data_IF_765281059967
#
_entry.id   IF_765281059967
#
_cell.length_a   1.000
_cell.length_b   1.000
_cell.length_c   1.000
_cell.angle_alpha   90.00
_cell.angle_beta   90.00
_cell.angle_gamma   90.00
#
_symmetry.space_group_name_H-M   'P 1'
#
loop_
_entity.id
_entity.type
_entity.pdbx_description
1 polymer ?
#
# COMPACT_ATOMS: atom_id res chain seq x y z
N UNK A 1 -22.56 4.12 41.59
CA UNK A 1 -21.71 3.18 40.16
C UNK A 1 -22.34 2.61 39.06
N UNK A 2 -22.01 2.72 37.97
CA UNK A 2 -22.17 2.60 36.79
C UNK A 2 -22.46 1.00 36.24
N UNK A 3 -23.28 -0.11 36.54
CA UNK A 3 -23.20 -1.78 36.19
C UNK A 3 -22.10 -1.39 34.97
N UNK A 4 -20.78 -2.46 34.84
CA UNK A 4 -20.65 -2.87 33.57
C UNK A 4 -20.98 -3.47 32.50
N UNK A 5 -21.40 -3.21 31.26
CA UNK A 5 -22.27 -4.11 30.49
C UNK A 5 -21.68 -5.30 29.91
N UNK A 6 -22.72 -6.55 30.37
CA UNK A 6 -22.06 -7.83 30.17
C UNK A 6 -21.75 -8.33 29.06
N UNK A 7 -21.18 -7.37 27.82
CA UNK A 7 -20.66 -8.25 26.96
C UNK A 7 -20.91 -9.01 26.71
N UNK A 8 -20.14 -10.02 26.79
CA UNK A 8 -19.65 -11.23 26.58
C UNK A 8 -20.84 -12.37 27.31
N UNK A 9 -21.90 -11.52 27.59
CA UNK A 9 -23.27 -12.32 27.97
C UNK A 9 -24.09 -12.43 27.34
N UNK A 10 -23.90 -11.65 25.99
CA UNK A 10 -24.75 -11.38 24.71
C UNK A 10 -25.35 -12.80 24.43
N UNK A 11 -26.69 -12.55 23.80
CA UNK A 11 -26.82 -14.30 22.48
C UNK A 11 -26.07 -13.98 21.65
N UNK A 12 -25.10 -14.72 20.94
CA UNK A 12 -23.93 -14.98 19.83
C UNK A 12 -24.76 -13.64 18.92
N UNK A 13 -25.59 -13.65 18.25
CA UNK A 13 -26.27 -12.78 17.24
C UNK A 13 -26.14 -11.27 17.74
N UNK A 14 -26.56 -10.53 18.84
CA UNK A 14 -26.53 -9.49 19.31
C UNK A 14 -24.85 -8.99 19.80
N UNK A 15 -24.28 -10.13 20.20
CA UNK A 15 -22.63 -9.50 20.50
C UNK A 15 -21.93 -9.71 19.24
N UNK A 16 -22.04 -10.51 17.93
CA UNK A 16 -21.35 -10.00 17.04
C UNK A 16 -21.92 -8.69 16.35
N UNK A 17 -23.35 -8.06 15.86
CA UNK A 17 -23.39 -6.97 16.03
C UNK A 17 -22.78 -5.89 16.39
N UNK A 18 -22.74 -5.55 18.11
CA UNK A 18 -22.01 -4.85 18.89
C UNK A 18 -20.63 -4.75 18.21
N UNK A 19 -19.86 -5.67 18.00
CA UNK A 19 -18.74 -6.12 17.59
C UNK A 19 -18.19 -5.91 16.38
N UNK A 20 -19.20 -5.74 15.40
CA UNK A 20 -19.40 -5.49 14.12
C UNK A 20 -19.65 -3.65 13.87
N UNK A 21 -20.19 -3.12 14.81
CA UNK A 21 -20.49 -1.35 15.67
C UNK A 21 -18.85 -1.08 15.96
N UNK A 22 -18.17 -1.54 16.74
CA UNK A 22 -16.81 -0.77 17.00
C UNK A 22 -15.89 -0.61 15.88
N UNK A 23 -14.54 0.55 16.55
CA UNK A 23 -14.24 0.36 15.42
C UNK A 23 -12.72 -1.32 15.55
N UNK A 24 -11.66 -0.77 14.69
CA UNK A 24 -10.88 -2.02 13.76
C UNK A 24 -10.29 -2.04 14.85
N UNK A 25 -9.52 -1.05 15.76
CA UNK A 25 -8.57 -1.08 16.48
C UNK A 25 -8.80 -1.50 17.82
N UNK A 26 -9.93 -1.33 18.14
CA UNK A 26 -10.52 -1.73 19.18
C UNK A 26 -10.80 -3.44 19.60
N UNK A 27 -11.33 -3.76 18.09
CA UNK A 27 -11.48 -5.28 17.67
C UNK A 27 -10.00 -5.97 18.34
N UNK A 28 -9.25 -5.37 17.82
CA UNK A 28 -7.89 -5.98 18.48
C UNK A 28 -7.60 -6.22 19.52
N UNK A 29 -7.91 -4.84 20.45
CA UNK A 29 -7.38 -5.15 21.67
C UNK A 29 -8.33 -5.79 22.47
N UNK A 30 -9.79 -6.23 21.76
CA UNK A 30 -10.60 -7.13 22.45
C UNK A 30 -10.34 -8.60 21.65
N UNK A 31 -9.50 -8.73 21.17
CA UNK A 31 -9.16 -10.15 20.48
C UNK A 31 -7.99 -10.43 21.36
N UNK A 32 -7.59 -9.69 21.99
CA UNK A 32 -6.18 -9.62 22.78
C UNK A 32 -6.14 -9.89 24.47
N UNK A 33 -7.33 -9.74 24.95
CA UNK A 33 -7.71 -9.95 26.41
C UNK A 33 -8.38 -10.94 26.54
N UNK A 34 -8.06 -11.89 26.02
CA UNK A 34 -8.61 -13.70 26.31
C UNK A 34 -8.45 -14.09 25.16
N UNK A 35 -8.25 -15.48 25.14
CA UNK A 35 -8.55 -16.79 24.19
C UNK A 35 -9.79 -17.01 23.87
N UNK A 36 -10.87 -16.62 24.69
CA UNK A 36 -12.57 -16.48 24.61
C UNK A 36 -13.01 -15.69 24.13
N UNK A 37 -12.14 -13.93 23.93
CA UNK A 37 -12.20 -12.78 23.18
C UNK A 37 -11.83 -13.11 22.10
N UNK A 38 -10.74 -13.90 21.88
CA UNK A 38 -9.90 -14.39 20.56
C UNK A 38 -11.00 -14.98 19.49
N UNK A 39 -11.29 -15.99 20.17
CA UNK A 39 -12.42 -16.78 19.11
C UNK A 39 -13.37 -15.85 19.01
N UNK A 40 -13.97 -15.39 20.24
CA UNK A 40 -15.27 -14.54 18.99
C UNK A 40 -14.94 -13.32 18.36
N UNK A 41 -13.83 -12.61 17.79
CA UNK A 41 -13.18 -12.30 16.99
C UNK A 41 -13.27 -12.82 15.86
N UNK A 42 -12.42 -13.55 16.17
CA UNK A 42 -11.68 -15.27 14.86
C UNK A 42 -13.46 -15.91 14.22
N UNK A 43 -14.28 -15.63 15.40
CA UNK A 43 -16.03 -15.86 14.49
C UNK A 43 -16.73 -15.11 13.76
N UNK A 44 -16.43 -13.74 14.11
CA UNK A 44 -16.64 -12.82 12.86
C UNK A 44 -16.26 -12.63 11.64
N UNK A 45 -15.08 -14.17 10.77
CA UNK A 45 -14.81 -14.19 9.70
C UNK A 45 -14.56 -13.07 8.77
N UNK A 46 -14.47 -11.64 9.75
CA UNK A 46 -13.68 -10.46 9.24
C UNK A 46 -12.72 -10.50 8.13
N UNK A 47 -13.03 -10.39 6.79
CA UNK A 47 -12.48 -9.74 5.58
C UNK A 47 -11.49 -8.59 5.49
N UNK A 48 -10.18 -8.90 5.49
CA UNK A 48 -8.99 -8.15 5.38
C UNK A 48 -8.45 -8.30 3.32
N UNK A 49 -7.91 -7.07 2.63
CA UNK A 49 -7.08 -7.77 1.51
C UNK A 49 -6.05 -8.47 1.85
N UNK A 50 -5.08 -7.84 2.59
CA UNK A 50 -3.49 -8.03 2.84
C UNK A 50 -3.03 -7.73 3.98
N UNK A 51 -2.13 -8.26 4.54
CA UNK A 51 -1.12 -8.59 5.87
C UNK A 51 0.03 -7.61 5.43
N UNK A 52 0.59 -6.29 5.37
CA UNK A 52 2.26 -6.53 5.20
C UNK A 52 2.64 -6.18 6.37
N UNK A 53 4.02 -6.16 6.30
CA UNK A 53 4.99 -5.83 6.97
C UNK A 53 6.24 -5.34 6.85
N UNK A 54 6.41 -3.93 7.21
CA UNK A 54 7.47 -2.54 6.96
C UNK A 54 8.76 -2.38 7.81
N UNK A 55 9.66 -2.73 7.36
CA UNK A 55 11.08 -2.59 7.89
C UNK A 55 11.80 -1.66 8.06
N UNK A 56 11.29 -0.70 8.53
CA UNK A 56 11.32 1.14 8.49
C UNK A 56 12.70 1.28 10.00
N UNK A 57 13.16 2.85 10.73
CA UNK A 57 13.21 2.87 11.94
C UNK A 57 12.98 1.65 12.89
N UNK A 58 11.72 1.54 13.03
CA UNK A 58 10.47 0.53 14.02
C UNK A 58 9.82 -0.33 12.95
N UNK A 59 9.76 -1.44 13.41
CA UNK A 59 8.51 -2.71 12.34
C UNK A 59 6.94 -2.26 12.55
N UNK A 60 6.52 -2.08 11.72
CA UNK A 60 5.04 -1.85 11.51
C UNK A 60 4.47 -3.04 10.72
N UNK A 61 3.15 -3.44 11.18
CA UNK A 61 2.04 -3.86 10.53
C UNK A 61 1.25 -3.50 9.96
N UNK A 62 0.80 -3.00 8.53
CA UNK A 62 -0.11 -2.95 8.26
C UNK A 62 -1.20 -3.63 7.94
N UNK A 63 -2.61 -3.68 8.15
CA UNK A 63 -3.34 -4.41 7.31
C UNK A 63 -4.38 -3.72 6.52
N UNK A 64 -4.71 -4.25 5.17
CA UNK A 64 -5.22 -3.11 4.04
C UNK A 64 -6.73 -4.12 3.75
N UNK A 65 -7.09 -2.85 3.71
CA UNK A 65 -8.80 -3.19 3.65
C UNK A 65 -9.65 -3.72 4.26
N UNK A 66 -9.89 -2.95 5.36
CA UNK A 66 -11.40 -3.94 6.36
C UNK A 66 -12.63 -3.83 5.82
N UNK A 67 -13.21 -4.69 5.96
CA UNK A 67 -15.10 -5.09 5.47
C UNK A 67 -15.45 -3.69 4.12
N UNK A 68 -14.20 -3.80 3.24
CA UNK A 68 -14.71 -3.28 2.13
C UNK A 68 -14.45 -1.10 2.17
N UNK A 69 -14.06 -0.85 3.53
CA UNK A 69 -13.38 0.31 3.77
C UNK A 69 -11.63 0.31 3.08
N UNK A 70 -11.52 1.62 2.17
CA UNK A 70 -10.85 1.36 1.64
C UNK A 70 -9.16 2.05 3.20
N UNK A 71 -10.04 2.70 4.24
CA UNK A 71 -8.52 3.09 5.39
C UNK A 71 -7.92 1.58 5.71
N UNK A 72 -6.68 1.73 5.91
CA UNK A 72 -5.81 1.32 6.40
C UNK A 72 -5.42 0.94 8.10
N UNK A 73 -5.37 -0.47 8.09
CA UNK A 73 -5.14 -0.24 9.55
C UNK A 73 -3.70 -0.48 10.27
N UNK A 74 -3.16 0.62 10.82
CA UNK A 74 -1.25 0.48 11.17
C UNK A 74 -1.11 0.85 12.47
N UNK A 75 -0.40 -0.94 13.02
CA UNK A 75 0.53 -1.00 14.13
C UNK A 75 1.50 -0.92 14.30
N UNK A 76 2.37 0.26 15.33
CA UNK A 76 3.73 0.56 14.99
C UNK A 76 4.24 0.42 16.05
N UNK A 77 5.35 -1.06 16.49
CA UNK A 77 6.12 -1.26 17.38
C UNK A 77 7.49 -0.78 17.86
N UNK A 78 7.07 -0.09 18.78
CA UNK A 78 8.28 0.49 18.77
C UNK A 78 9.31 -0.14 20.34
N UNK A 79 10.50 0.10 20.21
CA UNK A 79 11.22 -0.80 21.29
C UNK A 79 11.46 -0.16 22.36
N UNK A 80 11.82 -0.46 23.96
CA UNK A 80 11.84 0.45 24.73
C UNK A 80 13.24 1.72 24.66
N UNK A 81 14.52 1.58 24.17
CA UNK A 81 15.11 2.64 24.12
C UNK A 81 15.16 3.20 22.33
N UNK A 82 15.33 3.56 22.06
CA UNK A 82 15.72 4.45 20.38
C UNK A 82 17.71 4.04 20.67
N UNK A 83 18.01 2.80 20.64
CA UNK A 83 19.51 2.36 21.01
C UNK A 83 20.01 2.99 19.61
N UNK A 84 21.13 4.07 19.65
CA UNK A 84 22.17 4.85 18.33
C UNK A 84 23.33 3.30 18.54
N UNK A 85 22.90 2.20 18.76
CA UNK A 85 23.68 1.05 18.05
C UNK A 85 24.01 0.49 16.73
N UNK A 86 25.52 0.55 17.04
CA UNK A 86 26.14 -0.06 15.91
C UNK A 86 25.10 -1.15 15.22
N UNK A 87 24.41 -0.84 13.45
CA UNK A 87 23.52 -1.65 13.20
C UNK A 87 24.98 -3.11 12.83
N UNK A 88 24.22 -3.89 12.01
CA UNK A 88 22.58 -4.38 12.40
C UNK A 88 22.16 -4.75 14.08
N UNK A 89 20.84 -4.24 14.43
CA UNK A 89 20.34 -4.63 15.61
C UNK A 89 19.23 -6.27 15.66
N UNK A 90 19.09 -6.84 15.96
CA UNK A 90 17.84 -7.93 16.25
C UNK A 90 16.50 -7.41 16.41
N UNK A 91 15.29 -8.18 16.29
CA UNK A 91 14.38 -8.06 16.46
C UNK A 91 14.07 -7.86 17.89
N UNK A 92 13.49 -6.29 18.55
CA UNK A 92 13.07 -6.58 20.02
C UNK A 92 11.93 -6.62 19.96
N UNK A 93 11.85 -7.01 21.47
CA UNK A 93 10.74 -6.98 22.21
C UNK A 93 9.95 -5.45 22.26
N UNK A 94 9.14 -5.01 21.84
CA UNK A 94 8.37 -3.82 21.86
C UNK A 94 7.96 -3.57 23.31
N UNK A 95 8.15 -2.47 24.15
CA UNK A 95 7.74 -1.95 24.92
C UNK A 95 6.61 -1.21 24.78
N UNK A 96 6.05 -0.70 23.75
CA UNK A 96 4.93 0.40 23.37
C UNK A 96 4.75 -0.41 22.18
N UNK A 97 3.38 -0.42 21.82
CA UNK A 97 2.55 -0.67 20.56
C UNK A 97 1.52 0.61 20.46
N UNK A 98 1.36 0.69 18.83
CA UNK A 98 0.08 1.83 18.35
C UNK A 98 -0.66 1.27 17.26
N UNK A 99 -1.86 1.26 17.43
CA UNK A 99 -2.88 0.80 17.14
C UNK A 99 -3.27 2.36 16.29
N UNK A 100 -3.57 2.40 14.80
CA UNK A 100 -4.16 3.75 14.17
C UNK A 100 -4.77 3.44 13.46
N UNK A 101 -6.23 4.25 13.53
CA UNK A 101 -6.45 3.92 11.88
C UNK A 101 -6.51 5.08 11.22
N UNK A 102 -6.39 5.01 9.87
CA UNK A 102 -5.90 6.20 8.84
C UNK A 102 -4.54 6.72 9.42
N UNK A 103 -3.95 7.68 7.95
CA UNK A 103 -2.86 8.63 8.85
C UNK A 103 -3.29 9.90 9.21
N UNK A 104 -5.03 10.05 9.11
CA UNK A 104 -5.16 11.68 8.93
C UNK A 104 -6.45 11.46 9.13
N UNK A 105 -6.67 12.14 10.65
CA UNK A 105 -6.18 13.21 11.63
C UNK A 105 -5.68 12.05 12.76
N UNK A 106 -4.70 12.82 13.78
CA UNK A 106 -4.39 11.90 14.89
C UNK A 106 -5.49 11.25 16.09
N UNK A 107 -6.56 11.69 15.99
CA UNK A 107 -7.85 11.36 16.84
C UNK A 107 -7.73 10.06 17.15
N UNK A 108 -7.45 9.12 15.93
CA UNK A 108 -7.53 7.83 15.79
C UNK A 108 -6.45 7.19 16.17
N UNK A 109 -6.16 7.34 17.52
CA UNK A 109 -4.48 6.64 17.99
C UNK A 109 -4.66 6.16 18.97
N UNK A 110 -4.83 4.85 18.97
CA UNK A 110 -4.78 3.54 20.39
C UNK A 110 -3.33 4.11 20.58
N UNK A 111 -3.30 3.80 22.22
CA UNK A 111 -1.64 3.19 22.89
C UNK A 111 -1.43 2.38 23.66
N UNK A 112 -0.98 1.08 23.50
CA UNK A 112 -1.12 0.54 24.27
C UNK A 112 0.49 0.36 25.13
N UNK A 113 0.67 -0.27 26.00
CA UNK A 113 1.24 -0.96 26.86
C UNK A 113 1.14 -2.53 26.02
N UNK A 114 2.82 -3.30 25.50
CA UNK A 114 1.90 -4.64 25.21
C UNK A 114 2.35 -5.66 26.21
N UNK A 115 1.65 -6.43 25.96
CA UNK A 115 1.00 -7.31 27.12
C UNK A 115 2.38 -8.45 27.09
N UNK A 116 3.43 -8.43 26.84
CA UNK A 116 4.01 -9.77 26.71
C UNK A 116 4.18 -10.10 25.54
N UNK A 117 4.28 -9.65 24.26
CA UNK A 117 4.07 -10.52 23.12
C UNK A 117 4.97 -10.07 22.27
N UNK A 118 5.68 -11.11 21.57
CA UNK A 118 6.64 -10.89 20.71
C UNK A 118 6.25 -10.16 19.41
N UNK A 119 7.05 -9.19 18.62
CA UNK A 119 6.37 -8.95 17.18
C UNK A 119 5.71 -10.05 16.36
N UNK A 120 6.72 -11.38 16.76
CA UNK A 120 6.21 -12.80 16.22
C UNK A 120 4.93 -13.50 16.41
N UNK A 121 4.61 -12.99 17.78
CA UNK A 121 3.30 -13.61 17.95
C UNK A 121 2.14 -12.39 17.79
N UNK A 122 2.53 -11.06 17.81
CA UNK A 122 1.52 -9.92 17.03
C UNK A 122 1.25 -10.35 15.60
N UNK A 123 1.75 -10.84 15.26
CA UNK A 123 2.03 -11.03 13.55
C UNK A 123 1.07 -12.59 13.59
N UNK A 124 1.28 -13.66 14.19
CA UNK A 124 0.52 -15.01 14.08
C UNK A 124 -0.88 -14.56 14.99
N UNK A 125 -1.38 -13.79 15.81
CA UNK A 125 -2.11 -13.30 16.39
C UNK A 125 -3.10 -12.77 15.06
N UNK A 126 -2.97 -11.91 14.45
CA UNK A 126 -3.48 -11.09 13.12
C UNK A 126 -3.67 -12.06 11.93
N UNK A 127 -2.84 -12.76 11.72
CA UNK A 127 -2.89 -14.05 11.20
C UNK A 127 -4.09 -15.21 11.31
N UNK A 128 -4.21 -14.92 12.42
CA UNK A 128 -5.02 -16.02 13.54
C UNK A 128 -6.33 -15.32 13.15
N UNK A 129 -6.21 -14.28 13.39
CA UNK A 129 -8.15 -13.23 13.42
C UNK A 129 -8.53 -13.13 12.12
N UNK A 130 -7.83 -12.57 11.26
CA UNK A 130 -8.20 -12.64 10.05
C UNK A 130 -8.22 -13.57 8.92
N UNK A 131 -7.54 -15.07 9.23
CA UNK A 131 -7.73 -15.94 8.54
C UNK A 131 -6.56 -15.50 7.27
N UNK A 132 -5.69 -14.75 7.84
CA UNK A 132 -4.40 -15.40 6.50
C UNK A 132 -2.92 -15.78 6.58
N UNK A 133 -3.02 -16.65 6.00
CA UNK A 133 -1.52 -17.33 6.37
C UNK A 133 -0.28 -17.07 5.25
N UNK A 134 -0.50 -15.64 4.97
CA UNK A 134 0.70 -15.38 4.02
C UNK A 134 0.80 -13.58 4.69
N UNK A 135 1.92 -12.90 4.34
CA UNK A 135 2.08 -11.86 4.01
C UNK A 135 2.43 -11.30 2.56
N UNK A 136 1.33 -10.31 2.49
CA UNK A 136 1.51 -9.48 0.68
C UNK A 136 2.62 -9.52 0.28
N UNK A 137 2.68 -7.81 0.78
CA UNK A 137 4.49 -7.75 0.69
C UNK A 137 5.61 -7.43 2.09
N UNK A 138 6.31 -7.30 2.02
CA UNK A 138 7.67 -7.31 2.93
C UNK A 138 8.23 -5.58 2.54
N UNK A 139 8.05 -4.78 3.02
CA UNK A 139 8.56 -3.37 3.00
C UNK A 139 10.10 -3.05 3.66
N UNK A 140 10.95 -2.58 2.41
CA UNK A 140 12.23 -1.98 3.06
C UNK A 140 12.26 -0.18 2.67
N UNK A 141 12.30 0.96 3.65
CA UNK A 141 12.20 1.82 3.22
C UNK A 141 13.52 2.86 3.53
N UNK A 142 14.84 2.51 4.47
CA UNK A 142 15.73 2.88 5.12
C UNK A 142 17.22 2.49 4.51
N UNK A 143 17.77 3.01 4.22
CA UNK A 143 18.97 3.30 2.82
C UNK A 143 19.90 1.70 3.62
N UNK A 144 20.21 1.59 4.89
CA UNK A 144 20.99 0.23 5.64
C UNK A 144 19.76 -0.51 6.12
N UNK A 145 20.04 -1.95 6.12
CA UNK A 145 19.11 -2.80 6.80
C UNK A 145 19.03 -2.43 8.40
N UNK A 146 18.87 -1.84 8.60
CA UNK A 146 19.11 -1.36 10.43
C UNK A 146 18.26 -2.80 11.38
N UNK A 147 17.96 -3.59 10.97
CA UNK A 147 17.65 -5.00 11.16
C UNK A 147 18.40 -6.06 10.98
N UNK A 148 18.93 -6.87 11.37
CA UNK A 148 19.43 -8.28 11.03
C UNK A 148 18.25 -8.98 10.23
N UNK A 149 18.73 -9.59 9.06
CA UNK A 149 17.71 -10.03 8.34
C UNK A 149 17.13 -11.50 8.78
N UNK A 150 18.63 -12.24 9.92
CA UNK A 150 17.91 -13.36 10.17
C UNK A 150 17.30 -13.41 11.23
N UNK A 151 17.10 -12.50 12.25
CA UNK A 151 16.13 -12.05 12.76
C UNK A 151 14.54 -11.44 12.67
N UNK A 152 14.81 -10.27 11.35
CA UNK A 152 13.65 -10.63 10.53
C UNK A 152 12.49 -12.01 9.85
N UNK A 153 13.85 -12.72 9.36
CA UNK A 153 13.10 -14.29 8.96
C UNK A 153 12.68 -14.37 9.83
N UNK A 154 13.43 -15.29 10.99
CA UNK A 154 12.66 -15.54 12.64
C UNK A 154 11.52 -15.30 12.59
N UNK A 155 11.29 -13.97 12.97
CA UNK A 155 10.01 -12.82 13.11
C UNK A 155 8.88 -13.58 12.39
N UNK A 156 9.28 -13.25 11.07
CA UNK A 156 8.23 -14.06 9.77
C UNK A 156 8.07 -15.67 9.74
N UNK A 157 9.00 -16.22 10.43
CA UNK A 157 8.90 -17.65 10.27
C UNK A 157 9.00 -18.46 9.15
N UNK A 158 7.55 -19.66 9.22
CA UNK A 158 7.31 -20.05 7.78
C UNK A 158 6.13 -19.12 6.76
N UNK A 159 6.00 -17.96 7.29
CA UNK A 159 4.57 -17.24 6.55
C UNK A 159 5.21 -16.66 4.85
N UNK A 160 4.48 -17.39 4.27
CA UNK A 160 4.57 -17.33 2.94
C UNK A 160 5.26 -15.21 2.20
N UNK A 161 5.81 -15.21 1.72
CA UNK A 161 5.36 -13.95 1.71
C UNK A 161 5.70 -13.79 0.08
N UNK A 162 4.63 -12.58 -0.40
CA UNK A 162 4.18 -12.47 -1.72
C UNK A 162 4.54 -11.62 -2.66
N UNK A 163 5.50 -10.20 -1.89
CA UNK A 163 6.39 -9.62 -2.70
C UNK A 163 7.44 -8.76 -2.04
N UNK A 164 8.58 -8.43 -2.51
CA UNK A 164 9.84 -7.71 -1.97
C UNK A 164 9.52 -6.28 -2.21
N UNK A 165 9.46 -5.14 -1.40
CA UNK A 165 9.06 -3.95 -1.67
C UNK A 165 10.44 -3.02 -1.21
N UNK A 166 11.31 -2.76 -2.11
CA UNK A 166 11.99 -1.71 -1.24
C UNK A 166 11.75 0.15 -2.13
N UNK A 167 11.26 0.24 -1.27
CA UNK A 167 10.86 2.05 -1.48
C UNK A 167 11.35 3.22 -0.54
N UNK A 168 10.98 4.42 -0.80
CA UNK A 168 11.29 5.77 0.14
C UNK A 168 13.31 5.90 0.04
N UNK A 169 14.19 5.56 0.88
CA UNK A 169 15.28 6.07 0.78
C UNK A 169 15.99 4.21 0.07
N UNK A 170 15.52 3.44 0.51
CA UNK A 170 15.55 2.10 0.30
C UNK A 170 17.19 1.81 -0.20
N UNK A 171 18.59 1.38 0.18
CA UNK A 171 19.78 1.23 -0.60
C UNK A 171 19.91 -0.31 -1.15
N UNK A 172 20.69 -0.10 -2.01
CA UNK A 172 20.86 -1.30 -3.18
C UNK A 172 21.16 -2.54 -2.09
N UNK A 173 22.66 -1.86 -1.21
CA UNK A 173 22.89 -3.29 -0.16
C UNK A 173 21.85 -3.94 0.61
N UNK A 174 20.85 -3.39 1.31
CA UNK A 174 19.89 -3.64 1.99
C UNK A 174 18.77 -4.39 1.12
N UNK A 175 18.62 -4.19 -0.09
CA UNK A 175 18.02 -4.84 -1.37
C UNK A 175 18.79 -6.17 -1.71
N UNK A 176 19.81 -6.12 -1.64
CA UNK A 176 20.68 -7.42 -2.03
C UNK A 176 20.50 -8.50 -0.66
N UNK A 177 20.39 -8.30 0.62
CA UNK A 177 20.92 -8.75 1.55
C UNK A 177 19.05 -9.43 1.73
N UNK A 178 18.10 -8.52 1.95
CA UNK A 178 16.74 -9.21 1.91
C UNK A 178 16.09 -10.43 0.55
N UNK A 179 16.88 -10.11 -0.54
CA UNK A 179 17.09 -11.02 -1.74
C UNK A 179 17.64 -12.34 -1.02
N UNK A 180 18.97 -12.01 -0.89
CA UNK A 180 19.80 -13.34 0.03
C UNK A 180 19.31 -14.00 0.79
N UNK A 181 18.26 -13.50 1.83
CA UNK A 181 17.68 -13.73 2.70
C UNK A 181 15.80 -14.63 2.09
N UNK A 182 15.54 -14.05 1.32
CA UNK A 182 14.32 -14.34 1.07
C UNK A 182 13.89 -14.99 -0.45
N UNK A 183 15.25 -16.11 -0.80
CA UNK A 183 15.34 -16.43 -2.26
C UNK A 183 14.24 -17.42 -2.90
N UNK A 184 12.88 -17.21 -2.01
CA UNK A 184 11.78 -18.05 -2.74
C UNK A 184 10.64 -17.08 -3.35
N UNK A 185 11.17 -15.48 -3.02
CA UNK A 185 9.85 -14.53 -3.12
C UNK A 185 10.56 -14.44 -4.92
N UNK A 186 9.58 -14.32 -5.80
CA UNK A 186 9.05 -13.83 -7.47
C UNK A 186 8.97 -13.42 -7.71
N UNK A 187 8.13 -12.00 -6.76
CA UNK A 187 7.48 -10.86 -6.89
C UNK A 187 8.48 -9.70 -6.39
N UNK A 188 8.93 -8.62 -7.05
CA UNK A 188 9.74 -7.34 -6.39
C UNK A 188 9.19 -5.62 -6.84
N UNK A 189 9.36 -5.21 -6.36
CA UNK A 189 9.15 -3.96 -6.43
C UNK A 189 10.84 -2.58 -5.88
N UNK A 190 10.85 -2.24 -6.88
CA UNK A 190 12.32 -1.30 -6.67
C UNK A 190 11.86 0.68 -7.45
N UNK A 191 11.30 1.28 -5.95
CA UNK A 191 10.97 2.40 -6.63
C UNK A 191 11.26 3.14 -5.84
N UNK A 192 12.80 2.92 -4.81
CA UNK A 192 13.58 3.77 -4.01
C UNK A 192 14.40 4.26 -4.93
N UNK A 193 14.97 5.63 -4.40
CA UNK A 193 16.32 6.55 -4.98
C UNK A 193 17.31 5.77 -5.39
N UNK A 194 17.96 4.73 -3.81
CA UNK A 194 19.08 4.07 -4.09
C UNK A 194 18.85 2.73 -5.02
N UNK A 195 17.62 2.61 -5.35
CA UNK A 195 17.41 1.53 -6.92
C UNK A 195 17.13 2.54 -8.31
N UNK A 196 17.60 3.72 -8.69
CA UNK A 196 17.20 4.39 -9.86
C UNK A 196 17.99 3.87 -10.82
N UNK A 197 19.25 3.00 -10.91
CA UNK A 197 19.89 2.48 -12.11
C UNK A 197 20.19 1.32 -11.91
N UNK A 198 19.76 0.25 -13.06
CA UNK A 198 19.62 -0.90 -12.49
C UNK A 198 21.15 -1.35 -13.28
N UNK A 199 21.57 -0.51 -14.16
CA UNK A 199 22.92 -1.40 -13.98
C UNK A 199 23.32 -1.85 -12.73
N UNK A 200 23.53 -1.11 -12.09
CA UNK A 200 24.40 -1.53 -10.77
C UNK A 200 23.58 -2.45 -9.64
N UNK A 201 22.57 -3.32 -10.66
CA UNK A 201 21.91 -4.43 -10.03
C UNK A 201 21.43 -5.20 -10.81
N UNK A 202 22.09 -5.50 -12.50
CA UNK A 202 22.25 -6.74 -12.97
C UNK A 202 21.98 -8.08 -12.85
N UNK A 203 22.64 -8.28 -11.21
CA UNK A 203 21.81 -9.56 -10.69
C UNK A 203 20.67 -9.63 -9.78
N UNK A 204 20.11 -8.76 -9.78
CA UNK A 204 18.26 -8.85 -9.66
C UNK A 204 17.73 -8.95 -10.79
N UNK A 205 18.17 -8.39 -12.36
CA UNK A 205 17.03 -8.56 -13.46
C UNK A 205 17.27 -9.80 -14.13
N UNK A 206 18.43 -10.19 -14.38
CA UNK A 206 18.56 -11.80 -14.47
C UNK A 206 17.89 -13.36 -14.35
N UNK A 207 17.12 -12.63 -12.83
CA UNK A 207 16.91 -13.73 -11.90
C UNK A 207 15.26 -14.11 -12.78
N UNK A 208 15.25 -15.86 -12.75
CA UNK A 208 13.76 -16.00 -12.72
C UNK A 208 12.69 -15.77 -11.72
N UNK A 209 12.18 -14.40 -12.43
CA UNK A 209 10.87 -13.61 -11.37
C UNK A 209 9.78 -13.87 -12.06
N UNK A 210 8.89 -13.94 -11.33
CA UNK A 210 7.26 -13.76 -11.58
C UNK A 210 7.10 -12.56 -12.07
N UNK A 211 7.29 -11.13 -11.12
CA UNK A 211 6.88 -10.02 -11.41
C UNK A 211 8.50 -9.09 -11.11
N UNK A 212 8.67 -8.30 -11.90
CA UNK A 212 9.30 -7.01 -11.60
C UNK A 212 9.25 -5.99 -11.85
N UNK A 213 9.04 -4.96 -10.44
CA UNK A 213 8.32 -2.97 -10.72
C UNK A 213 9.70 -2.69 -10.51
N UNK A 214 9.84 -1.73 -11.62
CA UNK A 214 11.45 -0.84 -11.40
C UNK A 214 10.82 0.50 -11.53
N UNK A 215 11.37 1.62 -10.65
CA UNK A 215 10.65 2.66 -10.62
C UNK A 215 9.39 2.75 -10.12
N UNK A 216 8.91 4.18 -9.84
CA UNK A 216 7.14 4.77 -9.57
C UNK A 216 7.22 6.03 -10.18
N UNK A 217 5.88 6.51 -10.21
CA UNK A 217 5.36 8.14 -10.76
C UNK A 217 6.52 9.14 -10.56
N UNK A 218 6.44 8.91 -9.09
CA UNK A 218 7.85 9.75 -8.78
C UNK A 218 9.03 9.46 -8.65
N UNK A 219 9.28 8.07 -8.99
CA UNK A 219 10.93 7.90 -8.50
C UNK A 219 11.35 6.97 -10.70
N UNK A 220 11.75 7.94 -11.53
CA UNK A 220 12.04 7.60 -12.77
C UNK A 220 13.53 6.50 -12.86
N UNK A 221 13.44 5.82 -13.13
CA UNK A 221 14.61 4.67 -13.11
C UNK A 221 15.40 5.21 -14.58
N UNK A 222 16.11 5.34 -14.26
CA UNK A 222 17.18 5.07 -15.65
C UNK A 222 18.10 3.94 -16.49
N UNK A 223 16.77 3.27 -16.93
CA UNK A 223 17.21 2.19 -17.82
C UNK A 223 17.66 2.18 -19.17
N UNK A 224 18.48 1.73 -19.37
CA UNK A 224 18.66 1.71 -20.82
C UNK A 224 18.56 0.12 -21.47
N UNK A 225 18.52 0.02 -22.75
CA UNK A 225 18.53 -1.28 -23.82
C UNK A 225 18.91 -2.64 -23.34
N UNK A 226 19.82 -2.47 -22.96
CA UNK A 226 21.05 -3.68 -22.26
C UNK A 226 20.30 -4.12 -21.13
N UNK A 227 19.93 -3.28 -19.82
CA UNK A 227 19.25 -3.55 -19.11
C UNK A 227 17.86 -4.31 -19.35
N UNK A 228 17.27 -3.72 -20.48
CA UNK A 228 15.72 -4.14 -20.70
C UNK A 228 16.17 -5.38 -21.01
N UNK A 229 17.03 -5.92 -21.71
CA UNK A 229 17.22 -7.02 -23.00
C UNK A 229 17.49 -7.94 -21.38
N UNK A 230 18.33 -7.78 -20.54
CA UNK A 230 18.60 -8.43 -18.72
C UNK A 230 17.70 -9.07 -18.49
N UNK A 231 16.62 -8.60 -18.54
CA UNK A 231 15.54 -8.81 -17.80
C UNK A 231 14.63 -10.42 -17.99
N UNK A 232 14.83 -10.98 -17.06
CA UNK A 232 13.87 -12.48 -17.32
C UNK A 232 12.95 -12.53 -16.29
N UNK A 233 12.32 -11.90 -16.14
CA UNK A 233 11.05 -11.86 -15.78
C UNK A 233 9.45 -12.15 -16.67
N UNK A 234 8.50 -12.67 -15.81
CA UNK A 234 7.37 -13.18 -16.91
C UNK A 234 6.30 -11.48 -16.84
N UNK A 235 6.67 -10.79 -15.64
CA UNK A 235 5.75 -9.62 -15.98
C UNK A 235 6.61 -8.40 -15.26
N UNK A 236 6.93 -7.48 -15.94
CA UNK A 236 7.83 -6.33 -15.86
C UNK A 236 6.71 -5.09 -15.98
N UNK A 237 7.08 -4.32 -15.06
CA UNK A 237 6.61 -2.96 -14.90
C UNK A 237 7.61 -1.89 -14.84
N UNK A 238 8.12 -0.79 -15.90
CA UNK A 238 9.39 0.29 -15.78
C UNK A 238 8.83 1.55 -16.21
N UNK A 239 8.61 1.93 -15.03
CA UNK A 239 8.36 3.58 -14.89
C UNK A 239 9.81 4.82 -15.17
N UNK A 240 10.18 4.98 -16.62
CA UNK A 240 11.38 5.72 -16.69
C UNK A 240 11.27 6.86 -17.98
N UNK A 241 11.79 7.76 -17.74
CA UNK A 241 12.02 8.84 -18.97
C UNK A 241 13.22 8.12 -19.34
N UNK A 242 14.17 8.04 -19.55
CA UNK A 242 15.18 7.58 -20.65
C UNK A 242 14.89 6.45 -21.18
N UNK A 243 13.77 5.20 -21.55
CA UNK A 243 13.24 4.67 -22.47
C UNK A 243 12.92 5.83 -23.66
N UNK A 244 12.81 4.87 -24.93
CA UNK A 244 12.82 5.56 -26.17
C UNK A 244 11.69 4.71 -26.93
N UNK A 245 11.20 5.40 -27.62
CA UNK A 245 10.48 4.73 -28.83
C UNK A 245 11.31 3.94 -29.77
N UNK A 246 12.38 4.39 -29.91
CA UNK A 246 13.38 3.56 -30.81
C UNK A 246 13.87 2.20 -29.74
N UNK A 247 14.12 2.85 -28.23
CA UNK A 247 14.40 1.41 -27.59
C UNK A 247 13.84 0.46 -27.05
N UNK A 248 12.50 0.76 -27.32
CA UNK A 248 11.17 -0.32 -27.43
C UNK A 248 11.06 -1.07 -28.49
N UNK A 249 11.34 -0.25 -30.11
CA UNK A 249 10.97 -0.86 -31.05
C UNK A 249 12.21 -1.84 -30.86
N UNK A 250 13.61 -1.73 -30.29
CA UNK A 250 14.12 -2.26 -30.70
C UNK A 250 14.31 -4.03 -29.53
N UNK A 251 13.69 -3.35 -28.42
CA UNK A 251 13.29 -4.38 -27.66
C UNK A 251 12.24 -5.85 -28.09
N UNK A 252 11.19 -5.44 -28.73
CA UNK A 252 10.27 -5.88 -29.90
C UNK A 252 10.89 -6.41 -30.54
N UNK A 253 11.46 -5.88 -30.94
CA UNK A 253 12.26 -6.81 -32.05
C UNK A 253 13.33 -8.10 -31.73
N UNK A 254 13.81 -7.55 -30.56
CA UNK A 254 14.80 -8.54 -30.04
C UNK A 254 13.67 -9.99 -29.27
N UNK A 255 12.87 -9.70 -28.92
CA UNK A 255 11.58 -10.17 -28.51
C UNK A 255 10.71 -11.04 -29.76
N UNK A 256 10.96 -10.58 -31.13
CA UNK A 256 9.90 -11.41 -31.85
C UNK A 256 11.43 -12.36 -32.22
N UNK A 257 12.67 -12.30 -32.18
CA UNK A 257 13.82 -13.21 -32.44
C UNK A 257 14.22 -14.30 -31.40
N UNK A 258 12.70 -14.04 -30.05
CA UNK A 258 13.11 -15.22 -28.94
C UNK A 258 13.64 -14.30 -28.01
N UNK A 259 14.11 -13.25 -27.82
CA UNK A 259 14.82 -12.81 -26.34
C UNK A 259 13.76 -12.74 -25.46
N UNK A 260 13.64 -12.73 -23.85
CA UNK A 260 12.99 -13.31 -23.00
C UNK A 260 11.76 -14.46 -23.35
N UNK A 261 11.85 -15.67 -23.47
CA UNK A 261 11.24 -16.67 -23.90
C UNK A 261 9.59 -16.86 -22.63
N UNK A 262 10.27 -16.33 -21.08
CA UNK A 262 9.32 -16.09 -19.85
C UNK A 262 8.21 -15.31 -20.23
N UNK A 263 8.57 -14.46 -21.04
CA UNK A 263 7.32 -12.63 -20.81
C UNK A 263 6.26 -12.99 -21.41
N UNK A 264 5.52 -12.26 -20.16
CA UNK A 264 4.11 -12.27 -20.49
C UNK A 264 2.96 -11.36 -20.80
N UNK A 265 4.04 -10.22 -20.05
CA UNK A 265 3.64 -8.74 -19.66
C UNK A 265 4.67 -8.18 -19.79
N UNK A 266 4.60 -6.63 -20.58
CA UNK A 266 5.71 -5.74 -20.21
C UNK A 266 4.68 -4.63 -20.20
N UNK A 267 4.79 -3.44 -18.94
CA UNK A 267 4.52 -2.03 -19.04
C UNK A 267 5.23 -0.96 -19.10
N UNK A 268 5.31 -0.07 -19.88
CA UNK A 268 6.95 1.48 -19.70
C UNK A 268 6.21 2.23 -19.73
N UNK A 269 5.88 2.48 -18.26
CA UNK A 269 5.05 4.40 -17.43
C UNK A 269 6.01 5.06 -18.35
N UNK A 270 5.31 6.46 -18.69
CA UNK A 270 6.90 7.72 -19.00
C UNK A 270 5.74 8.69 -18.18
N UNK A 271 6.83 8.70 -17.19
CA UNK A 271 6.36 10.23 -15.74
C UNK A 271 6.11 11.20 -16.77
N UNK A 272 7.00 11.47 -17.56
CA UNK A 272 6.68 12.93 -18.20
C UNK A 272 5.82 13.03 -19.03
N UNK A 273 4.38 12.27 -19.13
CA UNK A 273 3.54 12.47 -20.22
C UNK A 273 3.82 12.49 -21.24
N UNK A 274 4.59 12.11 -22.18
CA UNK A 274 4.88 12.23 -23.37
C UNK A 274 4.07 11.09 -23.97
N UNK A 275 3.99 11.46 -25.71
CA UNK A 275 3.18 10.55 -26.26
C UNK A 275 3.79 9.49 -26.86
N UNK A 276 3.99 7.86 -26.95
CA UNK A 276 4.28 6.84 -27.49
C UNK A 276 4.18 7.15 -29.07
N UNK A 277 5.07 7.42 -29.61
CA UNK A 277 5.02 7.39 -31.46
C UNK A 277 4.79 5.52 -31.97
N UNK A 278 3.36 5.29 -32.44
CA UNK A 278 2.71 4.26 -32.57
C UNK A 278 3.75 4.02 -34.46
N UNK A 279 4.05 4.64 -34.57
CA UNK A 279 5.14 4.50 -36.25
C UNK A 279 6.25 4.37 -36.01
N UNK A 280 6.97 5.16 -35.16
CA UNK A 280 8.49 4.76 -34.52
C UNK A 280 8.40 3.49 -33.62
N UNK A 281 7.68 3.09 -32.64
CA UNK A 281 7.22 2.01 -32.00
C UNK A 281 7.84 0.78 -32.78
N UNK A 282 6.66 0.49 -33.72
CA UNK A 282 6.54 -0.40 -34.40
C UNK A 282 6.90 -0.74 -35.85
N UNK A 283 7.99 0.49 -36.02
CA UNK A 283 8.82 0.29 -37.81
C UNK A 283 9.75 -0.64 -37.77
N UNK A 284 9.32 -1.30 -39.18
CA UNK A 284 9.63 -2.84 -39.53
C UNK A 284 9.20 -3.84 -38.23
N UNK A 285 8.09 -3.99 -37.76
CA UNK A 285 7.42 -5.09 -37.14
C UNK A 285 6.72 -6.35 -37.68
N UNK A 286 6.28 -5.57 -38.84
CA UNK A 286 5.30 -6.11 -39.74
C UNK A 286 4.01 -6.46 -39.25
N UNK A 287 3.75 -5.41 -38.07
CA UNK A 287 2.22 -5.68 -37.10
C UNK A 287 1.05 -5.68 -38.14
N UNK A 288 -0.13 -6.33 -37.52
CA UNK A 288 -1.01 -6.37 -37.68
C UNK A 288 -2.36 -5.55 -36.66
N UNK A 289 -3.23 -4.31 -37.48
CA UNK A 289 -3.72 -3.05 -36.92
C UNK A 289 -5.07 -4.31 -36.39
N UNK A 290 -5.45 -4.07 -35.05
CA UNK A 290 -6.76 -4.26 -34.43
C UNK A 290 -7.84 -3.77 -33.95
N UNK A 291 -8.64 -3.59 -34.52
CA UNK A 291 -9.83 -2.76 -34.69
C UNK A 291 -10.45 -2.65 -33.01
N UNK A 292 -10.58 -1.65 -32.56
CA UNK A 292 -10.87 -1.78 -31.51
C UNK A 292 -12.53 -3.01 -30.83
N UNK A 293 -13.18 -2.77 -31.40
CA UNK A 293 -13.95 -3.90 -31.13
C UNK A 293 -13.74 -5.35 -31.59
N UNK A 294 -12.82 -5.84 -31.35
CA UNK A 294 -12.05 -7.20 -30.98
C UNK A 294 -11.27 -6.89 -29.45
N UNK A 295 -12.07 -7.85 -29.04
CA UNK A 295 -11.54 -7.69 -27.31
C UNK A 295 -11.05 -9.43 -26.90
N UNK A 296 -9.61 -9.38 -26.63
CA UNK A 296 -9.30 -10.86 -25.83
C UNK A 296 -8.94 -10.10 -24.09
N UNK A 297 -8.89 -11.24 -23.35
CA UNK A 297 -8.94 -10.75 -22.07
C UNK A 297 -7.83 -12.54 -21.63
N UNK A 298 -6.34 -11.49 -20.86
CA UNK A 298 -5.69 -12.08 -20.26
C UNK A 298 -6.13 -12.40 -18.68
N UNK A 299 -6.18 -13.39 -18.34
CA UNK A 299 -5.91 -13.66 -17.20
C UNK A 299 -4.55 -13.94 -16.22
N UNK A 300 -4.94 -13.08 -15.01
CA UNK A 300 -3.62 -12.66 -14.14
C UNK A 300 -4.02 -12.98 -12.91
N UNK A 301 -3.74 -14.29 -12.18
CA UNK A 301 -4.61 -14.50 -11.34
C UNK A 301 -5.69 -14.46 -11.30
N UNK A 302 -6.40 -14.14 -10.33
CA UNK A 302 -7.74 -14.12 -10.23
C UNK A 302 -8.48 -13.08 -10.99
N UNK A 303 -7.61 -11.93 -11.38
CA UNK A 303 -8.44 -10.94 -12.30
C UNK A 303 -8.22 -10.48 -13.25
N UNK A 304 -9.51 -10.27 -14.35
CA UNK A 304 -9.08 -10.57 -15.68
C UNK A 304 -8.50 -9.20 -16.06
N UNK A 305 -7.85 -9.26 -16.78
CA UNK A 305 -7.95 -7.72 -18.09
C UNK A 305 -7.81 -7.98 -19.22
N UNK A 306 -8.59 -6.89 -19.58
CA UNK A 306 -9.61 -6.72 -21.14
C UNK A 306 -8.63 -6.10 -22.08
N UNK A 307 -7.96 -6.65 -23.05
CA UNK A 307 -7.72 -6.09 -23.93
C UNK A 307 -8.47 -5.70 -25.14
N UNK A 308 -8.42 -4.24 -25.63
CA UNK A 308 -9.21 -3.82 -26.43
C UNK A 308 -8.37 -3.08 -27.54
N UNK A 309 -8.38 -3.80 -28.87
CA UNK A 309 -7.93 -3.08 -30.47
C UNK A 309 -6.60 -3.56 -29.79
N UNK A 310 -5.64 -2.96 -30.79
CA UNK A 310 -3.47 -2.39 -30.30
C UNK A 310 -3.12 -3.57 -31.91
N UNK A 311 -1.64 -3.59 -31.15
CA UNK A 311 -0.57 -3.91 -32.72
C UNK A 311 -0.74 -5.28 -32.67
N UNK A 312 -0.65 -6.09 -33.35
CA UNK A 312 -0.44 -7.28 -33.38
C UNK A 312 0.91 -8.09 -33.86
N UNK A 313 2.20 -8.27 -33.49
CA UNK A 313 3.79 -8.80 -33.86
C UNK A 313 3.28 -10.31 -33.51
N UNK A 314 4.44 -11.14 -34.09
CA UNK A 314 4.92 -12.22 -33.75
C UNK A 314 5.95 -12.36 -33.88
N UNK A 315 6.34 -13.38 -33.09
CA UNK A 315 7.52 -13.55 -32.65
C UNK A 315 8.12 -14.74 -33.67
N UNK A 316 9.38 -15.40 -34.02
CA UNK A 316 9.91 -16.99 -35.31
C UNK A 316 8.85 -17.99 -34.65
N UNK A 317 8.64 -18.64 -33.50
CA UNK A 317 8.24 -19.50 -32.98
C UNK A 317 6.44 -19.16 -33.50
N UNK A 318 5.83 -18.62 -33.59
CA UNK A 318 4.71 -18.27 -34.17
C UNK A 318 3.55 -17.68 -32.97
N UNK A 319 4.23 -17.32 -31.97
CA UNK A 319 3.49 -17.01 -30.85
C UNK A 319 3.22 -15.04 -31.21
N UNK A 320 1.82 -15.02 -31.05
CA UNK A 320 1.03 -13.76 -30.68
C UNK A 320 1.85 -12.76 -29.65
N UNK A 321 1.91 -12.01 -29.87
CA UNK A 321 2.26 -10.84 -28.88
C UNK A 321 1.43 -9.35 -29.35
N UNK A 322 0.77 -8.78 -28.79
CA UNK A 322 -0.07 -7.45 -29.13
C UNK A 322 -0.06 -6.49 -28.04
N UNK A 323 0.90 -5.36 -28.78
CA UNK A 323 0.89 -3.97 -28.12
C UNK A 323 -0.16 -2.96 -28.35
N UNK A 324 -0.54 -2.44 -26.92
CA UNK A 324 -1.41 -0.93 -26.80
C UNK A 324 -0.74 -0.09 -26.28
N UNK A 325 -1.10 1.24 -26.77
CA UNK A 325 -0.47 2.48 -26.31
C UNK A 325 -1.65 2.70 -25.80
N UNK A 326 -1.54 3.22 -24.59
CA UNK A 326 -2.84 3.96 -23.43
C UNK A 326 -2.35 4.96 -22.93
N UNK A 327 -3.48 5.70 -22.15
CA UNK A 327 -3.40 6.72 -20.91
C UNK A 327 -3.89 6.40 -19.53
N UNK A 328 -3.55 6.88 -18.83
CA UNK A 328 -4.26 6.89 -17.22
C UNK A 328 -4.17 8.39 -16.62
N UNK A 329 -4.95 8.93 -16.48
CA UNK A 329 -4.85 10.47 -15.91
C UNK A 329 -3.51 11.41 -16.62
N UNK A 330 -2.54 11.53 -16.16
CA UNK A 330 -1.56 12.00 -16.99
C UNK A 330 -0.23 10.91 -17.27
N UNK A 331 -0.71 10.36 -16.66
CA UNK A 331 0.57 8.99 -17.14
C UNK A 331 0.20 8.00 -18.78
N UNK A 332 1.31 8.21 -19.32
CA UNK A 332 1.36 7.30 -21.01
C UNK A 332 2.17 6.19 -20.92
N UNK A 333 1.58 5.22 -21.18
CA UNK A 333 2.29 3.65 -21.23
C UNK A 333 2.33 3.14 -22.56
N UNK A 334 3.14 2.25 -22.80
CA UNK A 334 2.93 0.66 -23.73
C UNK A 334 2.65 -0.23 -22.93
N UNK A 335 1.87 -1.21 -23.17
CA UNK A 335 1.72 -2.24 -22.87
C UNK A 335 1.94 -3.29 -24.17
N UNK A 336 2.65 -4.38 -23.35
CA UNK A 336 2.51 -5.28 -24.60
C UNK A 336 2.24 -6.43 -23.86
N UNK A 337 1.50 -7.52 -24.43
CA UNK A 337 0.98 -8.84 -23.49
C UNK A 337 1.16 -10.24 -25.07
N UNK A 338 2.03 -11.12 -24.42
CA UNK A 338 2.18 -12.08 -24.88
C UNK A 338 1.15 -13.56 -24.96
N UNK A 339 0.75 -13.89 -25.93
CA UNK A 339 -0.74 -15.19 -26.22
C UNK A 339 -0.48 -16.46 -26.15
N UNK A 340 0.32 -16.58 -24.63
CA UNK A 340 0.68 -18.20 -25.19
C UNK A 340 -0.69 -19.37 -24.75
N UNK A 341 -0.88 -20.26 -25.01
CA UNK A 341 -2.28 -20.73 -25.88
C UNK A 341 -2.85 -21.24 -24.31
N UNK A 342 -1.99 -21.65 -22.97
CA UNK A 342 -2.91 -21.27 -21.70
C UNK A 342 -2.78 -20.30 -20.93
N UNK A 343 -3.47 -18.98 -21.75
CA UNK A 343 -3.82 -17.78 -20.89
C UNK A 343 -4.50 -16.97 -22.17
N UNK A 344 -5.11 -17.78 -23.12
CA UNK A 344 -6.10 -17.06 -24.06
C UNK A 344 -7.76 -17.28 -24.19
N UNK A 345 -8.67 -17.13 -23.78
CA UNK A 345 -10.29 -17.11 -23.95
C UNK A 345 -10.33 -16.17 -25.52
N UNK A 346 -10.00 -16.94 -26.79
CA UNK A 346 -11.16 -15.27 -27.35
C UNK A 346 -12.35 -15.70 -27.51
N UNK A 347 -13.09 -14.55 -27.94
CA UNK A 347 -14.69 -14.78 -27.86
C UNK A 347 -14.52 -13.41 -29.25
N UNK A 348 -14.88 -14.08 -30.21
CA UNK A 348 -15.58 -12.77 -31.27
C UNK A 348 -16.94 -11.98 -30.92
N UNK A 349 -16.76 -11.08 -30.87
CA UNK A 349 -18.11 -10.19 -30.13
C UNK A 349 -18.81 -9.59 -31.67
N UNK A 350 -19.51 -10.71 -31.48
CA UNK A 350 -20.73 -10.57 -33.03
C UNK A 350 -21.58 -9.33 -32.92
N UNK A 351 -21.23 -8.70 -33.48
CA UNK A 351 -22.13 -7.24 -33.54
C UNK A 351 -23.93 -7.09 -33.71
N UNK A 352 -24.27 -7.80 -33.03
CA UNK A 352 -25.74 -7.93 -32.84
C UNK A 352 -27.01 -7.07 -32.65
N UNK A 353 -26.36 -5.50 -32.65
CA UNK A 353 -26.85 -4.50 -33.01
C UNK A 353 -28.46 -4.14 -33.44
N UNK A 354 -28.77 -5.02 -33.98
CA UNK A 354 -30.18 -5.21 -35.18
C UNK A 354 -31.39 -6.15 -34.12
N UNK A 355 -31.57 -6.33 -32.98
CA UNK A 355 -32.24 -7.40 -32.02
C UNK A 355 -33.19 -6.62 -31.06
N UNK A 356 -34.02 -6.10 -31.12
CA UNK A 356 -34.76 -5.90 -30.42
C UNK A 356 -35.08 -4.71 -29.24
N UNK A 357 -34.26 -3.77 -29.59
CA UNK A 357 -35.30 -2.62 -28.92
C UNK A 357 -36.82 -2.35 -29.05
N UNK A 358 -37.27 -2.59 -27.94
CA UNK A 358 -39.02 -2.26 -27.81
C UNK A 358 -39.44 -2.62 -26.20
N UNK A 359 -39.48 -1.38 -25.29
CA UNK A 359 -40.44 -1.44 -24.01
C UNK A 359 -39.34 -1.88 -22.60
N UNK A 360 -39.49 -0.85 -22.10
CA UNK A 360 -39.74 0.91 -21.60
C UNK A 360 -38.49 1.35 -21.11
N UNK A 361 -38.65 2.94 -21.37
CA UNK A 361 -37.55 3.49 -20.70
C UNK A 361 -38.63 4.71 -20.42
N UNK A 362 -38.34 4.59 -18.59
CA UNK A 362 -39.00 6.02 -18.45
C UNK A 362 -38.38 5.96 -17.02
N UNK A 363 -37.05 7.19 -17.19
CA UNK A 363 -36.80 7.83 -15.92
C UNK A 363 -37.85 8.98 -15.70
N UNK A 364 -37.78 9.36 -14.27
CA UNK A 364 -37.81 11.02 -14.40
C UNK A 364 -36.35 11.89 -13.30
N UNK A 365 -36.54 12.16 -13.35
CA UNK A 365 -35.58 13.24 -13.07
C UNK A 365 -36.74 14.32 -12.55
N UNK A 366 -36.60 14.85 -11.30
CA UNK A 366 -37.45 16.25 -10.37
C UNK A 366 -37.72 15.44 -9.59
N UNK A 367 -37.28 16.01 -7.97
CA UNK A 367 -37.25 17.27 -7.44
C UNK A 367 -36.47 17.61 -6.36
N UNK A 368 -36.30 18.79 -5.94
CA UNK A 368 -35.71 18.94 -4.82
C UNK A 368 -36.46 19.30 -3.49
N UNK A 369 -35.83 19.22 -2.28
CA UNK A 369 -36.68 19.49 -1.16
C UNK A 369 -36.89 18.45 -0.08
N UNK A 370 -36.71 18.74 0.96
CA UNK A 370 -37.18 17.67 1.76
C UNK A 370 -35.97 17.09 3.11
N UNK A 371 -35.40 17.47 3.91
CA UNK A 371 -35.25 16.58 5.15
C UNK A 371 -35.63 15.67 6.09
N UNK A 372 -35.50 15.06 6.90
CA UNK A 372 -35.01 15.53 7.99
C UNK A 372 -34.07 14.77 8.66
N UNK A 373 -33.12 15.00 9.71
CA UNK A 373 -32.74 15.07 10.82
C UNK A 373 -31.72 13.64 11.00
N UNK A 374 -30.25 14.31 11.11
CA UNK A 374 -29.22 13.35 11.58
C UNK A 374 -29.73 13.49 13.41
N UNK A 375 -29.78 12.61 13.90
CA UNK A 375 -30.07 13.10 15.47
C UNK A 375 -28.93 11.83 16.05
N UNK A 376 -28.45 11.77 17.00
CA UNK A 376 -27.79 10.75 18.10
C UNK A 376 -26.87 9.52 18.33
N UNK A 377 -26.22 9.80 17.30
CA UNK A 377 -25.35 8.28 17.27
C UNK A 377 -23.95 8.93 18.15
N UNK A 378 -23.81 9.91 18.34
CA UNK A 378 -22.61 10.76 19.40
C UNK A 378 -22.25 9.96 20.60
N UNK A 379 -23.53 9.74 20.84
CA UNK A 379 -24.00 9.42 22.66
C UNK A 379 -23.28 8.14 23.10
N UNK A 380 -23.39 7.05 22.20
CA UNK A 380 -22.40 5.89 23.06
C UNK A 380 -21.32 5.47 23.05
N UNK A 381 -20.37 6.38 22.44
CA UNK A 381 -18.70 6.08 22.56
C UNK A 381 -18.32 7.10 23.58
N UNK A 382 -18.95 7.68 24.43
CA UNK A 382 -18.15 8.25 25.87
C UNK A 382 -18.69 7.57 26.55
N UNK A 383 -19.86 6.55 26.73
CA UNK A 383 -19.42 5.66 27.61
C UNK A 383 -18.63 4.80 27.34
N UNK A 384 -18.45 3.87 26.47
CA UNK A 384 -17.27 2.94 26.13
C UNK A 384 -15.56 3.33 27.18
N UNK A 385 -15.12 4.58 26.25
CA UNK A 385 -13.95 5.35 27.02
C UNK A 385 -13.96 5.57 28.12
N UNK A 386 -15.05 5.75 28.87
CA UNK A 386 -15.05 5.40 30.31
C UNK A 386 -14.74 4.07 31.03
N UNK A 387 -15.45 3.01 30.87
CA UNK A 387 -15.23 2.06 30.90
C UNK A 387 -14.05 1.01 30.82
N UNK A 388 -13.48 1.44 29.83
CA UNK A 388 -11.99 0.90 29.07
C UNK A 388 -10.70 1.62 30.26
N UNK A 389 -11.33 3.03 31.08
CA UNK A 389 -10.27 3.23 31.78
C UNK A 389 -10.13 2.65 33.12
N UNK A 390 -11.35 2.52 33.60
CA UNK A 390 -11.52 2.13 35.40
C UNK A 390 -10.78 0.43 34.71
N UNK A 391 -11.04 -0.34 33.56
CA UNK A 391 -10.93 -1.68 33.35
C UNK A 391 -8.95 -1.85 33.76
N UNK A 392 -8.41 -1.01 33.54
CA UNK A 392 -6.81 -0.46 33.55
C UNK A 392 -6.47 -0.06 34.89
N UNK A 393 -7.25 0.32 35.81
CA UNK A 393 -6.77 0.87 36.84
C UNK A 393 -7.09 -0.53 38.26
N UNK A 394 -6.87 -1.16 38.59
CA UNK A 394 -7.58 -1.73 39.66
C UNK A 394 -6.11 -2.50 41.04
N UNK A 395 -6.09 -1.57 42.00
CA UNK A 395 -5.21 -2.19 43.23
C UNK A 395 -5.91 -1.65 44.23
N UNK A 396 -6.30 -2.36 45.25
CA UNK A 396 -5.95 -2.11 46.74
C UNK A 396 -6.85 -0.69 47.22
N UNK A 397 -7.85 -0.90 48.09
CA UNK A 397 -7.89 -0.27 49.26
C UNK A 397 -8.72 1.65 49.59
N UNK A 398 -9.08 1.78 50.56
CA UNK A 398 -10.14 2.42 51.18
C UNK A 398 -10.19 3.04 52.50
N UNK A 399 -10.61 3.89 52.99
CA UNK A 399 -11.39 4.56 53.26
C UNK A 399 -11.83 5.95 54.31
N UNK A 400 -12.22 7.17 54.35
CA UNK A 400 -12.74 8.19 54.85
C UNK A 400 -11.48 9.68 54.60
N UNK A 401 -11.48 10.58 54.59
CA UNK A 401 -12.98 11.66 54.83
C UNK A 401 -13.14 12.72 53.91
N UNK A 402 -14.28 12.81 53.42
CA UNK A 402 -15.39 14.40 53.80
C UNK A 402 -14.49 15.69 52.86
N UNK A 403 -15.50 16.49 52.52
CA UNK A 403 -15.61 17.76 51.93
C UNK A 403 -14.10 18.48 50.99
N UNK A 404 -14.59 19.85 50.28
CA UNK A 404 -16.23 20.66 49.59
C UNK A 404 -16.07 20.83 48.33
N UNK A 405 -16.73 21.28 47.80
CA UNK A 405 -17.19 22.29 46.68
C UNK A 405 -16.58 23.13 47.07
N UNK A 406 -16.71 24.18 45.36
CA UNK A 406 -17.27 25.40 45.08
C UNK A 406 -18.00 25.23 44.30
N UNK A 407 -18.80 26.45 44.18
CA UNK A 407 -20.07 27.01 43.10
C UNK A 407 -19.11 28.07 41.77
N UNK A 408 -20.19 27.72 40.72
CA UNK A 408 -19.61 28.99 39.75
C UNK A 408 -20.18 30.50 40.22
N UNK A 409 -19.55 31.35 40.31
CA UNK A 409 -20.54 32.52 39.93
C UNK A 409 -19.03 33.41 38.83
N UNK A 410 -20.33 34.53 38.12
CA UNK A 410 -19.41 35.39 37.41
C UNK A 410 -19.02 36.48 37.30
N UNK A 411 -19.01 37.36 36.44
CA UNK A 411 -18.17 39.03 36.13
C UNK A 411 -17.03 39.28 36.21
N UNK A 412 -16.45 40.07 35.27
CA UNK A 412 -15.81 41.64 35.25
C UNK A 412 -15.38 41.93 36.32
N UNK A 413 -13.95 42.93 36.23
CA UNK A 413 -14.17 44.13 35.04
C UNK A 413 -12.63 44.43 34.40
N UNK A 414 -12.64 44.99 33.41
CA UNK A 414 -11.69 45.83 32.92
C UNK A 414 -10.65 46.42 33.82
N UNK A 415 -9.22 46.55 33.22
CA UNK A 415 -8.50 47.81 33.00
C UNK A 415 -8.09 47.47 31.44
N UNK A 416 -7.20 48.91 31.14
CA UNK A 416 -6.77 48.66 29.85
C UNK A 416 -5.56 50.19 30.25
N UNK A 417 -4.21 49.21 29.13
CA UNK A 417 -3.00 50.54 28.71
C UNK A 417 -2.91 50.56 27.47
N UNK A 418 -2.77 51.46 26.56
CA UNK A 418 -2.32 51.56 25.39
C UNK A 418 -0.96 51.99 25.27
N UNK A 419 -0.49 51.59 24.23
CA UNK A 419 0.53 52.68 23.18
C UNK A 419 2.12 52.74 24.22
N UNK A 420 3.15 52.49 22.84
CA UNK A 420 3.73 53.48 21.96
C UNK A 420 4.99 52.56 21.07
N UNK A 421 4.91 52.88 20.14
CA UNK A 421 5.98 52.85 19.13
C UNK A 421 6.43 53.90 17.99
N UNK A 422 7.07 54.78 17.68
CA UNK A 422 7.93 54.47 16.25
C UNK A 422 9.43 54.56 16.30
N UNK A 423 10.09 53.63 14.78
CA UNK A 423 10.34 54.15 14.09
C UNK A 423 12.30 54.42 13.83
N UNK A 424 13.03 53.62 13.13
CA UNK A 424 13.63 54.07 11.98
C UNK A 424 14.53 55.19 11.48
N UNK A 425 15.54 55.39 10.76
CA UNK A 425 15.82 54.18 9.74
C UNK A 425 17.15 54.12 10.09
N UNK A 426 18.54 53.45 9.05
CA UNK A 426 19.05 53.68 7.62
C UNK A 426 19.87 52.37 8.02
N UNK A 427 19.98 51.21 6.42
CA UNK A 427 20.05 52.00 5.01
C UNK A 427 21.48 52.90 4.48
N UNK A 428 22.66 52.15 3.64
CA UNK A 428 23.56 52.32 2.41
C UNK A 428 24.38 51.02 1.84
N UNK A 429 24.79 51.27 0.92
CA UNK A 429 25.65 50.56 0.12
C UNK A 429 25.81 51.15 -1.19
N UNK A 430 26.44 50.39 -2.37
CA UNK A 430 27.18 49.43 -2.41
C UNK A 430 28.17 49.86 -3.12
N UNK A 431 29.39 48.61 -3.66
CA UNK A 431 30.31 48.93 -4.48
C UNK A 431 30.92 47.43 -5.48
N UNK A 432 30.67 47.75 -6.57
CA UNK A 432 31.37 46.36 -7.03
C UNK A 432 33.05 46.93 -7.74
N UNK A 433 33.96 45.99 -8.17
CA UNK A 433 34.73 45.58 -9.07
C UNK A 433 34.87 45.06 -9.47
N UNK A 434 35.17 44.27 -10.81
CA UNK A 434 35.99 43.39 -11.54
C UNK A 434 37.21 43.01 -12.22
N UNK A 435 38.31 42.20 -12.16
CA UNK A 435 39.03 42.06 -13.32
C UNK A 435 39.64 41.02 -13.38
N UNK A 436 40.11 39.88 -14.53
CA UNK A 436 40.95 39.02 -14.29
C UNK A 436 42.62 39.37 -15.09
N UNK A 437 43.42 38.44 -15.03
CA UNK A 437 43.55 37.57 -15.70
C UNK A 437 42.86 35.73 -15.60
#
# INVERSE_FOLDING_TARGET
MSSAFPLLRLPKKALHHVLYSIDYVDIVSFSLASNKTKEVVKSLNLKINDINLKIDNIIIIQIDAFRNSPSQMLWYFYPENNNDRIEPIPIYMPARVMGMRDTIPPQNIVKYRNPGLTIREWLAHFQYIFFSSKIHSLYFTRETCKFDMSSVKETIGGSEIGTLRFYDSCGLECAQMALRQFPSVKCLSAGSRGLEDPSMYRNILIQNLDMLVLGEPTTSIRIGLDEMLLINSKEIYACSSTITNKGINRFLKHWMNGSNPRMEVVNFDFPNGRFPDKDVLLKGTNYHEILSNQVRRYKRHEKIIVVKGGYDIRRMDGTLGTVTIRQRLQIRFVLFFVWVQSSCKIRFKADSRLAKWRKDAIFPENYFSGGPKHESHHQYSRYFNELMRHLASGAAHSPISEFQGPERDDRESTESFHDDNPSKLHSIGPSEVAALP
#
